data_IF_582194108742
#
_entry.id   IF_582194108742
#
_cell.length_a   1.000
_cell.length_b   1.000
_cell.length_c   1.000
_cell.angle_alpha   90.00
_cell.angle_beta   90.00
_cell.angle_gamma   90.00
#
_symmetry.space_group_name_H-M   'P 1'
#
loop_
_entity.id
_entity.type
_entity.pdbx_description
1 polymer ?
#
# COMPACT_ATOMS: atom_id res chain seq x y z
N UNK A 1 -6.53 32.27 1.85
CA UNK A 1 -6.55 31.57 0.47
C UNK A 1 -6.31 30.43 0.33
N UNK A 2 -6.43 29.72 -0.39
CA UNK A 2 -5.78 28.13 -0.57
C UNK A 2 -4.90 28.37 -1.70
N UNK A 3 -3.95 27.79 -1.68
CA UNK A 3 -2.62 27.19 -2.71
C UNK A 3 -3.15 26.26 -3.45
N UNK A 4 -2.71 26.30 -4.91
CA UNK A 4 -2.75 25.59 -5.49
C UNK A 4 -1.32 25.17 -6.22
N UNK A 5 -1.09 23.81 -5.72
CA UNK A 5 -0.10 22.81 -5.90
C UNK A 5 -0.34 22.36 -7.56
N UNK A 6 0.93 21.64 -7.57
CA UNK A 6 1.20 20.77 -9.21
C UNK A 6 0.35 19.34 -8.60
N UNK A 7 -0.53 18.70 -9.74
CA UNK A 7 -1.11 17.41 -9.46
C UNK A 7 0.17 16.48 -8.93
N UNK A 8 -0.53 15.78 -7.80
CA UNK A 8 0.95 14.92 -7.41
C UNK A 8 -0.14 13.52 -6.63
N UNK A 9 0.50 12.85 -5.86
CA UNK A 9 -0.44 11.51 -5.21
C UNK A 9 0.01 12.18 -3.66
N UNK A 10 -0.83 13.17 -3.33
CA UNK A 10 -0.91 13.62 -2.19
C UNK A 10 -2.70 13.33 -1.17
N UNK A 11 -2.56 11.76 -1.32
CA UNK A 11 -3.67 10.63 -0.27
C UNK A 11 -3.19 11.24 1.22
N UNK A 12 -3.78 11.35 1.58
CA UNK A 12 -4.27 11.35 3.13
C UNK A 12 -5.62 11.19 4.01
N UNK A 13 -5.92 10.31 5.02
CA UNK A 13 -4.40 9.61 5.71
C UNK A 13 -3.76 8.29 4.61
N UNK A 14 -2.60 8.62 4.47
CA UNK A 14 -1.87 7.56 3.57
C UNK A 14 -1.49 6.60 4.98
N UNK A 15 -1.94 5.04 4.43
CA UNK A 15 -1.46 3.73 4.81
C UNK A 15 -0.26 3.69 5.17
N UNK A 16 0.60 3.23 6.45
CA UNK A 16 1.94 2.80 6.55
C UNK A 16 1.84 0.91 6.72
N UNK A 17 2.22 0.67 5.46
CA UNK A 17 1.60 -1.00 5.89
C UNK A 17 3.47 -2.02 6.02
N UNK A 18 3.66 -2.76 6.67
CA UNK A 18 4.71 -3.87 5.86
C UNK A 18 3.70 -5.12 5.32
N UNK A 19 4.23 -5.09 4.02
CA UNK A 19 3.80 -6.37 3.33
C UNK A 19 5.12 -7.56 4.07
N UNK A 20 4.82 -8.77 3.80
CA UNK A 20 5.68 -9.53 3.92
C UNK A 20 5.70 -10.83 2.92
N UNK A 21 6.53 -11.50 2.25
CA UNK A 21 6.04 -12.61 1.50
C UNK A 21 7.78 -13.53 1.15
N UNK A 22 7.56 -14.74 1.25
CA UNK A 22 8.32 -15.94 1.12
C UNK A 22 7.82 -17.70 0.84
N UNK A 23 8.42 -18.03 0.42
CA UNK A 23 8.38 -19.91 0.53
C UNK A 23 9.10 -20.56 1.92
N UNK A 24 10.22 -19.78 2.58
CA UNK A 24 10.54 -20.16 3.82
C UNK A 24 10.73 -19.29 4.36
N UNK A 25 11.58 -19.16 5.81
CA UNK A 25 12.05 -18.21 6.63
C UNK A 25 13.10 -17.64 5.77
N UNK A 26 14.09 -18.74 5.44
CA UNK A 26 15.17 -18.50 5.03
C UNK A 26 14.98 -17.68 3.47
N UNK A 27 14.13 -17.42 2.68
CA UNK A 27 13.42 -16.95 1.77
C UNK A 27 12.87 -15.83 1.94
N UNK A 28 12.61 -15.21 3.23
CA UNK A 28 11.22 -14.40 3.59
C UNK A 28 11.92 -12.96 3.07
N UNK A 29 10.94 -12.05 2.53
CA UNK A 29 11.34 -10.60 2.05
C UNK A 29 10.39 -9.94 2.82
N UNK A 30 10.85 -8.77 3.00
CA UNK A 30 9.73 -7.44 3.58
C UNK A 30 9.94 -6.20 2.91
N UNK A 31 8.46 -5.11 2.50
CA UNK A 31 8.56 -3.67 2.03
C UNK A 31 7.41 -2.81 2.85
N UNK A 32 7.79 -1.75 2.68
CA UNK A 32 6.87 -1.09 2.91
C UNK A 32 5.77 -0.68 1.97
N UNK A 33 4.85 -0.55 2.06
CA UNK A 33 3.54 -0.14 1.02
C UNK A 33 2.35 0.75 1.72
N UNK A 34 2.52 1.58 0.44
CA UNK A 34 1.56 2.88 0.99
C UNK A 34 0.59 3.07 0.06
N UNK A 35 0.51 2.55 -1.34
CA UNK A 35 -0.75 2.26 -2.18
C UNK A 35 -1.62 1.05 -1.98
N UNK A 36 -1.90 0.61 -0.78
CA UNK A 36 -3.05 0.18 -0.46
C UNK A 36 -4.13 0.33 0.23
N UNK A 37 -5.30 -0.74 0.54
CA UNK A 37 -6.57 -0.39 0.99
C UNK A 37 -7.61 -1.26 0.45
N UNK A 38 -8.64 -1.20 2.12
CA UNK A 38 -9.08 -2.53 1.63
C UNK A 38 -10.16 -2.44 0.61
N UNK A 39 -10.28 -3.51 -0.26
CA UNK A 39 -11.27 -3.47 -1.45
C UNK A 39 -12.50 -3.82 -0.98
N UNK A 40 -13.23 -4.77 -0.85
CA UNK A 40 -14.44 -4.60 -0.10
C UNK A 40 -14.55 -5.95 0.99
N UNK A 41 -15.95 -5.94 1.46
CA UNK A 41 -15.89 -6.78 2.19
C UNK A 41 -16.62 -8.32 2.12
N UNK A 42 -17.11 -8.33 1.07
CA UNK A 42 -17.67 -9.92 0.79
C UNK A 42 -17.47 -10.45 -0.62
N UNK A 43 -15.97 -11.17 -0.85
CA UNK A 43 -15.01 -11.77 0.14
C UNK A 43 -14.57 -10.58 0.54
N UNK A 44 -13.85 -10.69 2.09
CA UNK A 44 -13.07 -9.69 2.36
C UNK A 44 -11.26 -9.74 1.50
N UNK A 45 -11.35 -8.59 1.10
CA UNK A 45 -10.19 -8.25 -0.17
C UNK A 45 -9.34 -6.91 0.33
N UNK A 46 -8.17 -7.09 0.62
CA UNK A 46 -7.37 -5.68 0.18
C UNK A 46 -6.65 -6.10 -1.07
N UNK A 47 -5.88 -4.54 -1.64
CA UNK A 47 -4.58 -4.92 -2.73
C UNK A 47 -3.21 -4.22 -2.03
N UNK A 48 -2.23 -4.20 -2.94
CA UNK A 48 -1.43 -3.83 -2.82
C UNK A 48 -0.67 -3.46 -3.95
N UNK A 49 -0.50 -1.89 -4.19
CA UNK A 49 0.26 -1.83 -5.36
C UNK A 49 1.90 -1.79 -6.02
N UNK A 50 2.41 -2.75 -6.19
CA UNK A 50 4.02 -3.36 -6.04
C UNK A 50 4.55 -3.14 -7.61
N UNK A 51 5.69 -2.67 -7.57
CA UNK A 51 6.41 -1.97 -8.44
C UNK A 51 7.12 -3.33 -9.61
N UNK A 52 7.11 -4.19 -10.42
CA UNK A 52 8.25 -5.40 -11.02
C UNK A 52 9.72 -4.99 -11.04
#
# INVERSE_FOLDING_TARGET
MKRTFPPGTMIYPLPAVIVTCGSSVEQSNMLTVAWTGTVCTNPPMCYISVRP
#
